data_IF_179164244558
#
_entry.id   IF_179164244558
#
_cell.length_a   1.000
_cell.length_b   1.000
_cell.length_c   1.000
_cell.angle_alpha   90.00
_cell.angle_beta   90.00
_cell.angle_gamma   90.00
#
_symmetry.space_group_name_H-M   'P 1'
#
loop_
_entity.id
_entity.type
_entity.pdbx_description
1 polymer ?
#
# COMPACT_ATOMS: atom_id res chain seq x y z
N UNK A 1 19.21 -19.58 -1.31
CA UNK A 1 17.89 -19.93 -2.06
C UNK A 1 16.91 -20.65 -1.48
N UNK A 2 17.05 -21.67 -0.20
CA UNK A 2 16.20 -21.55 0.45
C UNK A 2 15.32 -21.09 1.33
N UNK A 3 15.60 -19.93 1.80
CA UNK A 3 14.83 -18.95 2.82
C UNK A 3 14.17 -18.21 1.82
N UNK A 4 14.64 -17.87 0.96
CA UNK A 4 13.63 -17.23 -0.36
C UNK A 4 12.41 -17.66 -0.48
N UNK A 5 12.63 -19.18 -1.13
CA UNK A 5 11.73 -19.66 -1.05
C UNK A 5 10.51 -20.16 -0.45
N UNK A 6 11.09 -20.18 1.38
CA UNK A 6 10.57 -20.55 2.53
C UNK A 6 9.27 -19.28 2.60
N UNK A 7 10.04 -17.79 2.44
CA UNK A 7 9.27 -16.80 2.67
C UNK A 7 8.14 -16.83 1.27
N UNK A 8 8.93 -16.66 0.20
CA UNK A 8 7.18 -16.81 -0.94
C UNK A 8 6.30 -17.51 -0.61
N UNK A 9 6.73 -19.15 -0.23
CA UNK A 9 6.02 -20.13 -0.38
C UNK A 9 4.86 -19.23 1.14
N UNK A 10 5.48 -18.92 2.30
CA UNK A 10 4.74 -18.39 3.42
C UNK A 10 3.54 -17.57 2.68
N UNK A 11 4.38 -16.36 2.50
CA UNK A 11 3.06 -15.43 1.63
C UNK A 11 2.03 -15.75 0.90
N UNK A 12 2.69 -16.29 -0.16
CA UNK A 12 1.65 -16.86 -0.82
C UNK A 12 0.33 -18.06 0.05
N UNK A 13 0.64 -18.91 0.57
CA UNK A 13 0.08 -19.19 1.95
C UNK A 13 -1.41 -18.14 2.25
N UNK A 14 -0.88 -17.67 3.27
CA UNK A 14 -0.96 -16.49 3.94
C UNK A 14 -2.04 -15.16 3.08
N UNK A 15 -1.55 -14.65 1.52
CA UNK A 15 -2.56 -14.10 0.84
C UNK A 15 -3.85 -15.27 0.61
N UNK A 16 -3.33 -16.41 -0.38
CA UNK A 16 -4.46 -16.84 -0.55
C UNK A 16 -5.47 -17.42 0.78
N UNK A 17 -4.86 -17.61 1.63
CA UNK A 17 -5.67 -18.10 2.93
C UNK A 17 -6.89 -17.19 2.94
N UNK A 18 -6.18 -15.57 3.10
CA UNK A 18 -6.85 -14.71 3.41
C UNK A 18 -7.97 -14.05 2.52
N UNK A 19 -7.71 -14.25 0.93
CA UNK A 19 -8.58 -14.18 -0.33
C UNK A 19 -9.28 -14.92 -0.25
N UNK A 20 -9.44 -16.51 0.14
CA UNK A 20 -10.14 -17.33 0.30
C UNK A 20 -10.91 -17.13 1.68
N UNK A 21 -10.92 -15.75 3.06
CA UNK A 21 -11.52 -15.86 3.86
C UNK A 21 -12.37 -15.25 3.21
N UNK A 22 -11.60 -14.17 2.46
CA UNK A 22 -12.47 -13.10 2.27
C UNK A 22 -13.89 -12.83 1.18
N UNK A 23 -13.35 -14.68 0.22
CA UNK A 23 -14.40 -14.90 -0.50
C UNK A 23 -15.37 -15.66 0.05
N UNK A 24 -15.29 -16.32 1.66
CA UNK A 24 -16.11 -16.87 2.03
C UNK A 24 -17.19 -15.99 2.79
N UNK A 25 -16.50 -14.94 3.20
CA UNK A 25 -17.64 -13.97 3.63
C UNK A 25 -18.16 -13.15 2.41
N UNK A 26 -17.89 -13.27 1.36
CA UNK A 26 -18.20 -12.07 0.15
C UNK A 26 -19.34 -11.93 0.36
N UNK A 27 -20.85 -13.08 0.85
CA UNK A 27 -22.21 -12.35 0.92
C UNK A 27 -22.58 -12.12 1.74
N UNK A 28 -21.33 -11.40 2.74
CA UNK A 28 -22.26 -10.84 3.92
C UNK A 28 -22.18 -9.16 3.83
N UNK A 29 -21.09 -8.65 2.82
CA UNK A 29 -21.42 -7.09 2.76
C UNK A 29 -21.90 -7.29 1.45
N UNK A 30 -23.92 -6.48 1.12
CA UNK A 30 -24.66 -6.62 0.07
C UNK A 30 -24.19 -5.06 -0.82
N UNK A 31 -23.51 -5.63 -1.65
CA UNK A 31 -23.17 -4.20 -2.46
C UNK A 31 -23.79 -4.35 -3.78
N UNK A 32 -24.78 -2.93 -3.87
CA UNK A 32 -25.53 -2.97 -5.16
C UNK A 32 -24.61 -2.19 -5.58
N UNK A 33 -23.73 -2.56 -6.91
CA UNK A 33 -23.02 -1.33 -8.45
C UNK A 33 -24.36 -1.71 -9.31
N UNK A 34 -24.20 -0.17 -9.81
CA UNK A 34 -24.88 -0.36 -11.33
C UNK A 34 -23.50 -0.48 -12.30
N UNK A 35 -23.86 -0.87 -13.42
CA UNK A 35 -22.17 -1.39 -14.86
C UNK A 35 -21.76 -0.25 -14.67
N UNK A 36 -21.93 0.88 -14.84
CA UNK A 36 -20.48 2.00 -14.80
C UNK A 36 -20.33 2.12 -13.96
N UNK A 37 -20.48 1.76 -12.39
CA UNK A 37 -19.70 2.40 -11.19
C UNK A 37 -18.42 0.85 -11.19
N UNK A 38 -19.14 -0.16 -11.44
CA UNK A 38 -18.29 -1.59 -12.06
C UNK A 38 -17.41 -1.62 -12.49
N UNK A 39 -17.54 -0.79 -14.04
CA UNK A 39 -16.49 -0.45 -14.81
C UNK A 39 -15.52 0.52 -14.65
N UNK A 40 -15.73 1.61 -13.82
CA UNK A 40 -15.23 2.50 -13.09
C UNK A 40 -14.02 1.94 -11.80
N UNK A 41 -14.91 1.15 -11.20
CA UNK A 41 -14.36 0.01 -10.45
C UNK A 41 -12.67 -0.38 -10.48
N UNK A 42 -13.10 -1.55 -11.94
CA UNK A 42 -12.31 -2.19 -12.38
C UNK A 42 -11.29 -1.55 -12.83
N UNK A 43 -11.47 -0.29 -13.93
CA UNK A 43 -10.13 0.37 -14.35
C UNK A 43 -9.97 1.58 -12.99
N UNK A 44 -9.93 1.64 -11.82
CA UNK A 44 -9.64 2.23 -10.55
C UNK A 44 -8.60 1.25 -10.13
N UNK A 45 -9.06 0.05 -10.05
CA UNK A 45 -8.15 -1.23 -9.41
C UNK A 45 -6.83 -1.14 -10.37
N UNK A 46 -7.27 -1.08 -11.53
CA UNK A 46 -6.12 -1.45 -13.14
C UNK A 46 -4.88 -0.20 -12.58
N UNK A 47 -5.85 0.81 -13.07
CA UNK A 47 -4.82 1.86 -12.99
C UNK A 47 -3.89 2.31 -11.61
N UNK A 48 -4.38 2.01 -11.22
CA UNK A 48 -3.95 2.14 -9.13
C UNK A 48 -2.69 1.18 -9.29
N UNK A 49 -2.99 0.06 -9.39
CA UNK A 49 -2.15 -0.80 -9.50
C UNK A 49 -0.76 -0.67 -10.51
N UNK A 50 -1.09 -0.50 -11.18
CA UNK A 50 -0.03 -0.29 -12.66
C UNK A 50 1.03 0.86 -12.16
N UNK A 51 0.13 1.82 -11.54
CA UNK A 51 1.20 2.96 -10.79
C UNK A 51 2.16 2.82 -10.02
N UNK A 52 1.27 1.78 -8.98
CA UNK A 52 1.59 1.29 -7.53
C UNK A 52 3.00 0.34 -8.21
N UNK A 53 3.12 -0.45 -9.69
CA UNK A 53 4.12 -0.79 -9.25
C UNK A 53 5.60 -0.35 -10.14
N UNK A 54 5.07 1.00 -10.48
CA UNK A 54 6.29 1.84 -11.16
C UNK A 54 6.38 2.64 -9.49
N UNK A 55 5.71 2.35 -8.41
CA UNK A 55 6.52 3.23 -7.10
C UNK A 55 5.72 4.39 -6.98
N UNK A 56 4.18 4.55 -7.47
CA UNK A 56 3.41 5.77 -7.47
C UNK A 56 2.38 5.44 -6.45
N UNK A 57 1.98 4.37 -5.82
CA UNK A 57 1.53 4.13 -4.67
C UNK A 57 0.02 4.10 -4.72
N UNK A 58 -0.57 2.76 -4.90
CA UNK A 58 -2.25 2.50 -5.32
C UNK A 58 -3.11 3.17 -4.61
N UNK A 59 -2.69 3.45 -3.03
CA UNK A 59 -3.80 3.72 -2.31
C UNK A 59 -3.75 5.17 -2.31
N UNK A 60 -3.06 5.86 -3.07
CA UNK A 60 -3.01 7.23 -3.41
C UNK A 60 -3.96 7.50 -4.71
N UNK A 61 -3.94 6.46 -5.72
CA UNK A 61 -4.52 6.31 -6.91
C UNK A 61 -5.89 6.08 -6.70
N UNK A 62 -5.94 4.95 -5.91
CA UNK A 62 -7.70 4.64 -5.53
C UNK A 62 -8.16 5.88 -4.80
N UNK A 63 -7.70 6.31 -3.97
CA UNK A 63 -8.42 7.46 -3.20
C UNK A 63 -8.80 8.95 -4.07
N UNK A 64 -8.06 9.15 -5.35
CA UNK A 64 -8.02 10.13 -6.31
C UNK A 64 -9.11 9.75 -6.89
N UNK A 65 -9.54 8.33 -7.78
CA UNK A 65 -10.03 7.87 -8.15
C UNK A 65 -11.13 7.57 -7.60
N UNK A 66 -11.41 7.64 -6.35
CA UNK A 66 -13.08 7.29 -5.27
C UNK A 66 -13.57 8.62 -5.58
N UNK A 67 -12.54 9.66 -5.33
CA UNK A 67 -13.24 11.28 -5.25
C UNK A 67 -13.83 11.27 -6.55
N UNK A 68 -13.07 10.99 -7.65
CA UNK A 68 -13.60 11.46 -8.71
C UNK A 68 -14.67 11.19 -9.76
N UNK A 69 -15.03 9.65 -9.27
CA UNK A 69 -15.93 8.47 -9.54
C UNK A 69 -17.18 8.65 -8.68
N UNK A 70 -16.98 9.17 -7.42
CA UNK A 70 -17.75 8.88 -5.97
C UNK A 70 -18.05 7.41 -5.86
N UNK A 71 -16.89 6.82 -5.89
CA UNK A 71 -17.79 5.23 -5.38
C UNK A 71 -17.25 5.25 -3.89
N UNK A 72 -17.53 3.71 -3.48
CA UNK A 72 -17.71 3.29 -2.19
C UNK A 72 -17.46 4.56 -0.71
N UNK A 73 -18.58 5.54 -0.78
CA UNK A 73 -18.91 6.50 0.02
C UNK A 73 -18.66 6.29 1.46
N UNK A 74 -19.10 5.09 2.11
CA UNK A 74 -18.45 4.54 3.72
C UNK A 74 -16.97 4.58 3.89
N UNK A 75 -16.42 5.51 4.54
CA UNK A 75 -14.35 5.40 4.64
C UNK A 75 -13.79 4.60 5.35
N UNK A 76 -14.82 3.66 6.50
CA UNK A 76 -14.22 2.46 6.73
C UNK A 76 -14.32 1.57 6.29
N UNK A 77 -15.26 1.01 5.58
CA UNK A 77 -15.41 0.09 4.21
C UNK A 77 -14.82 0.26 3.44
N UNK A 78 -14.50 1.32 2.57
CA UNK A 78 -13.19 1.97 1.60
C UNK A 78 -11.93 1.28 2.23
N UNK A 79 -11.53 1.99 3.47
CA UNK A 79 -10.04 1.02 3.88
C UNK A 79 -9.80 -0.18 3.65
N UNK A 80 -10.76 -0.84 3.64
CA UNK A 80 -11.08 -2.59 4.41
C UNK A 80 -10.95 -2.73 2.48
N UNK A 81 -11.66 -2.00 1.73
CA UNK A 81 -11.68 -2.69 0.59
C UNK A 81 -10.87 -2.85 -0.21
N UNK A 82 -9.58 -1.45 -0.12
CA UNK A 82 -8.20 -1.51 -0.55
C UNK A 82 -7.46 -2.11 -0.13
N UNK A 83 -7.64 -2.08 1.55
CA UNK A 83 -6.39 -3.42 1.69
C UNK A 83 -6.62 -4.66 1.34
N UNK A 84 -7.77 -5.09 1.67
CA UNK A 84 -8.12 -6.45 0.98
C UNK A 84 -7.75 -6.88 -0.36
N UNK A 85 -8.21 -5.37 -1.30
CA UNK A 85 -8.02 -6.41 -2.80
C UNK A 85 -6.56 -5.86 -2.99
N UNK A 86 -5.66 -5.25 -2.23
CA UNK A 86 -4.52 -4.87 -2.10
C UNK A 86 -3.34 -6.31 -1.61
N UNK A 87 -4.07 -7.15 -1.20
CA UNK A 87 -3.36 -8.76 -0.86
C UNK A 87 -2.92 -9.86 -2.25
N UNK A 88 -3.82 -9.45 -3.00
CA UNK A 88 -3.36 -10.02 -4.04
C UNK A 88 -2.25 -9.61 -5.17
N UNK A 89 -2.44 -8.54 -5.48
CA UNK A 89 -1.51 -8.13 -6.59
C UNK A 89 -0.32 -7.57 -5.61
N UNK A 90 -0.06 -7.50 -4.08
CA UNK A 90 1.13 -7.41 -3.82
C UNK A 90 1.83 -8.31 -3.62
N UNK A 91 1.42 -9.62 -3.50
CA UNK A 91 1.50 -11.13 -3.65
C UNK A 91 2.29 -10.99 -5.00
N UNK A 92 2.06 -11.04 -6.31
CA UNK A 92 2.40 -11.04 -7.64
C UNK A 92 3.69 -10.33 -7.38
N UNK A 93 3.51 -8.86 -7.01
CA UNK A 93 4.86 -7.42 -7.03
C UNK A 93 6.16 -8.74 -6.51
N UNK A 94 5.45 -8.90 -5.04
CA UNK A 94 6.62 -9.43 -4.14
C UNK A 94 7.30 -10.89 -5.15
N UNK A 95 6.68 -11.67 -5.49
CA UNK A 95 7.07 -13.06 -6.51
C UNK A 95 8.05 -12.18 -7.11
N UNK A 96 7.68 -11.58 -8.48
CA UNK A 96 8.51 -11.00 -9.33
C UNK A 96 10.40 -10.40 -8.82
N UNK A 97 9.34 -9.15 -7.86
CA UNK A 97 10.32 -8.61 -7.56
C UNK A 97 11.35 -9.21 -6.56
N UNK A 98 10.99 -10.36 -5.97
CA UNK A 98 12.14 -11.38 -5.58
C UNK A 98 12.87 -12.10 -6.37
N UNK A 99 12.77 -12.21 -7.24
CA UNK A 99 13.35 -12.98 -8.53
C UNK A 99 14.36 -11.90 -9.09
N UNK A 100 14.25 -10.98 -9.06
CA UNK A 100 14.78 -9.84 -9.97
C UNK A 100 16.33 -9.50 -9.12
N UNK A 101 16.27 -9.79 -7.78
CA UNK A 101 17.27 -8.82 -6.90
C UNK A 101 17.54 -9.53 -5.74
N UNK A 102 18.54 -10.16 -5.63
CA UNK A 102 19.30 -10.63 -4.39
C UNK A 102 19.60 -9.82 -2.96
N UNK A 103 18.37 -10.04 -2.22
CA UNK A 103 18.09 -9.30 -0.46
C UNK A 103 18.83 -10.64 0.62
N UNK A 104 19.26 -9.30 1.16
CA UNK A 104 19.75 -10.12 2.70
C UNK A 104 18.74 -10.58 3.80
N UNK A 105 18.19 -11.73 3.79
CA UNK A 105 17.11 -12.57 4.64
C UNK A 105 16.89 -11.55 6.06
N UNK A 106 17.91 -11.58 6.81
CA UNK A 106 17.59 -11.33 7.65
C UNK A 106 17.11 -9.41 7.66
N UNK A 107 17.78 -8.83 7.27
CA UNK A 107 16.73 -7.28 6.92
C UNK A 107 15.43 -7.70 6.20
N UNK A 108 15.12 -8.39 5.06
CA UNK A 108 13.82 -8.52 4.48
C UNK A 108 12.80 -9.44 6.29
N UNK A 109 13.45 -10.53 6.71
CA UNK A 109 12.56 -10.82 7.66
C UNK A 109 11.91 -9.93 8.65
N UNK A 110 12.99 -8.92 9.36
CA UNK A 110 12.90 -7.90 10.14
C UNK A 110 11.83 -7.29 9.75
N UNK A 111 12.00 -6.57 8.59
CA UNK A 111 11.13 -5.92 7.90
C UNK A 111 9.51 -6.14 8.15
N UNK A 112 9.50 -7.62 7.30
CA UNK A 112 8.05 -8.42 7.08
C UNK A 112 7.91 -8.54 8.51
N UNK A 113 8.16 -8.86 9.67
CA UNK A 113 7.57 -9.41 10.83
C UNK A 113 7.06 -7.58 11.72
N UNK A 114 7.73 -6.73 11.51
CA UNK A 114 7.85 -5.41 12.41
C UNK A 114 6.69 -5.00 11.57
N UNK A 115 6.49 -4.87 10.54
CA UNK A 115 4.88 -4.14 9.56
C UNK A 115 4.09 -5.47 9.76
N UNK A 116 4.01 -6.42 9.40
CA UNK A 116 3.05 -7.47 9.96
C UNK A 116 2.17 -7.13 11.08
N UNK A 117 3.31 -6.79 12.48
CA UNK A 117 2.73 -6.68 13.61
C UNK A 117 2.15 -5.27 13.93
N UNK A 118 2.54 -4.26 12.84
CA UNK A 118 2.06 -3.14 13.07
C UNK A 118 0.42 -2.99 12.07
N UNK A 119 0.50 -3.76 11.02
CA UNK A 119 -0.89 -4.21 10.55
C UNK A 119 -2.00 -4.96 11.18
N UNK A 120 -1.40 -5.97 12.24
CA UNK A 120 -2.24 -6.49 13.26
C UNK A 120 -3.01 -5.22 13.98
N UNK A 121 -1.93 -4.73 14.72
CA UNK A 121 -2.48 -3.79 15.94
C UNK A 121 -3.26 -2.58 15.18
N UNK A 122 -3.10 -1.91 14.27
CA UNK A 122 -3.93 -0.98 13.23
C UNK A 122 -5.27 -1.42 12.53
N UNK A 123 -4.92 -2.58 12.38
CA UNK A 123 -6.75 -2.89 11.76
C UNK A 123 -7.35 -3.86 13.08
N UNK A 124 -7.17 -4.27 13.71
CA UNK A 124 -7.69 -4.60 15.30
C UNK A 124 -8.39 -2.50 16.07
N UNK A 125 -7.38 -2.12 15.91
CA UNK A 125 -7.86 -0.27 16.17
C UNK A 125 -8.42 0.55 15.55
N UNK A 126 -8.37 0.17 14.29
CA UNK A 126 -8.93 0.95 13.31
C UNK A 126 -10.15 1.37 13.47
N UNK A 127 -11.41 0.26 13.59
CA UNK A 127 -12.92 0.24 14.18
C UNK A 127 -13.10 1.53 14.94
N UNK A 128 -12.45 1.73 15.89
CA UNK A 128 -12.40 2.47 17.44
C UNK A 128 -12.39 4.02 16.79
N UNK A 129 -11.54 3.96 15.31
CA UNK A 129 -11.23 5.31 15.58
C UNK A 129 -12.08 6.25 15.05
N UNK A 130 -12.11 7.72 14.62
CA UNK A 130 -12.80 9.15 14.53
C UNK A 130 -12.86 8.94 13.18
N UNK A 131 -13.49 9.69 12.52
CA UNK A 131 -13.42 9.82 10.91
C UNK A 131 -12.47 10.95 10.45
N UNK A 132 -12.49 11.98 11.45
CA UNK A 132 -11.87 12.92 11.57
C UNK A 132 -10.19 12.78 11.88
N UNK A 133 -9.86 11.92 13.23
CA UNK A 133 -8.64 11.23 12.88
C UNK A 133 -8.32 10.46 12.22
N UNK A 134 -8.73 9.81 11.20
CA UNK A 134 -8.34 9.53 10.11
C UNK A 134 -8.26 10.11 9.05
N UNK A 135 -9.07 11.08 9.03
CA UNK A 135 -8.48 11.65 7.58
C UNK A 135 -7.56 12.90 8.13
N UNK A 136 -7.31 13.33 9.69
CA UNK A 136 -5.49 13.88 10.04
C UNK A 136 -4.83 12.77 9.87
N UNK A 137 -4.73 12.18 9.98
CA UNK A 137 -3.62 10.80 9.39
C UNK A 137 -3.24 10.80 7.96
N UNK A 138 -3.96 10.99 7.50
CA UNK A 138 -4.18 10.77 6.28
C UNK A 138 -3.56 12.13 5.27
N UNK A 139 -3.51 13.28 6.20
CA UNK A 139 -3.02 14.53 5.43
C UNK A 139 -1.82 14.67 6.19
N UNK A 140 -1.41 14.31 7.44
CA UNK A 140 -0.42 14.54 7.71
C UNK A 140 0.82 13.47 7.10
N UNK A 141 0.27 12.65 6.72
CA UNK A 141 1.30 11.36 5.98
C UNK A 141 1.37 11.85 4.77
N UNK A 142 0.44 12.24 4.21
CA UNK A 142 0.49 12.61 2.37
C UNK A 142 1.31 13.70 1.99
N UNK A 143 0.87 14.86 3.86
CA UNK A 143 1.92 16.31 3.21
C UNK A 143 3.43 15.98 3.24
N UNK A 144 3.89 14.99 4.75
CA UNK A 144 5.41 14.39 4.57
C UNK A 144 5.49 13.55 4.02
N UNK A 145 4.89 13.33 2.83
CA UNK A 145 5.25 12.23 1.69
C UNK A 145 5.96 13.41 0.59
N UNK A 146 5.02 14.76 -0.21
CA UNK A 146 5.01 15.24 -0.79
C UNK A 146 6.57 16.13 -0.32
N UNK A 147 6.62 16.18 0.67
CA UNK A 147 7.87 17.03 1.40
C UNK A 147 9.33 16.13 0.92
N UNK A 148 8.81 14.83 1.57
CA UNK A 148 10.00 13.71 0.94
C UNK A 148 10.49 13.61 -0.18
N UNK A 149 9.35 13.79 -1.08
CA UNK A 149 9.47 13.39 -2.84
C UNK A 149 10.24 14.59 -3.20
N UNK A 150 9.78 15.84 -2.96
CA UNK A 150 10.57 17.12 -3.55
C UNK A 150 11.64 16.97 -2.72
N UNK A 151 12.02 16.83 -1.64
CA UNK A 151 13.67 17.13 -1.14
C UNK A 151 14.00 15.42 -2.02
N UNK A 152 13.66 14.77 -2.30
CA UNK A 152 14.38 13.54 -3.29
C UNK A 152 14.26 14.25 -4.62
N UNK A 153 13.60 14.88 -5.51
CA UNK A 153 13.55 15.86 -6.76
C UNK A 153 14.59 16.31 -6.66
N UNK A 154 14.80 17.31 -5.48
CA UNK A 154 16.05 18.12 -5.99
C UNK A 154 17.24 18.01 -5.46
N UNK A 155 17.80 16.73 -5.49
CA UNK A 155 18.82 15.96 -5.57
C UNK A 155 19.77 16.42 -3.93
N UNK A 156 18.59 17.53 -3.01
CA UNK A 156 19.15 17.34 -1.38
C UNK A 156 19.02 16.19 -0.79
N UNK A 157 18.38 14.86 -0.96
CA UNK A 157 18.56 13.41 -0.63
C UNK A 157 19.38 12.42 -1.57
N UNK A 158 20.21 13.35 -1.74
CA UNK A 158 21.62 12.21 -2.09
C UNK A 158 21.74 10.98 -0.95
N UNK A 159 20.85 10.27 -0.81
CA UNK A 159 20.82 9.45 0.35
C UNK A 159 20.46 8.23 -0.34
N UNK A 160 21.43 7.06 -0.38
CA UNK A 160 20.95 6.33 -1.02
C UNK A 160 22.47 5.58 -1.21
N UNK A 161 22.57 4.58 0.00
CA UNK A 161 24.19 3.79 -0.21
C UNK A 161 24.22 2.25 -0.84
N UNK A 162 25.39 1.64 -1.00
CA UNK A 162 25.82 0.64 -1.60
C UNK A 162 25.23 -0.65 -1.25
N UNK A 163 24.39 -0.58 0.53
CA UNK A 163 24.45 -1.43 1.13
C UNK A 163 23.19 -2.31 0.87
N UNK A 164 23.62 -3.77 0.72
CA UNK A 164 22.69 -4.80 0.70
C UNK A 164 21.77 -4.95 1.65
N UNK A 165 22.62 -4.65 2.77
CA UNK A 165 21.81 -5.22 4.58
C UNK A 165 22.13 -4.32 5.21
N UNK A 166 21.06 -4.28 5.97
CA UNK A 166 21.64 -2.94 7.65
C UNK A 166 21.08 -3.85 9.14
N UNK A 167 22.47 -3.94 9.68
CA UNK A 167 22.92 -5.04 11.42
C UNK A 167 22.31 -3.60 12.50
N UNK A 168 23.02 -4.32 13.55
CA UNK A 168 22.67 -3.48 14.86
C UNK A 168 22.07 -2.59 14.75
N UNK A 169 22.12 -1.61 14.85
CA UNK A 169 21.12 -0.37 16.05
C UNK A 169 20.78 0.01 14.34
N UNK A 170 20.69 0.10 13.21
CA UNK A 170 20.28 0.69 12.12
C UNK A 170 19.34 -0.66 11.53
N UNK A 171 19.31 -1.61 12.08
CA UNK A 171 17.86 -2.89 11.93
C UNK A 171 17.10 -2.75 12.78
N UNK A 172 17.29 -2.09 14.01
CA UNK A 172 16.51 -1.96 15.17
C UNK A 172 15.29 -0.68 14.74
N UNK A 173 16.42 0.57 13.93
CA UNK A 173 15.58 1.55 13.39
C UNK A 173 14.48 1.01 12.46
N UNK A 174 15.36 0.73 10.93
CA UNK A 174 14.53 -0.18 10.47
C UNK A 174 13.43 -0.57 10.84
N UNK A 175 13.24 -1.78 12.05
CA UNK A 175 12.05 -2.26 12.73
C UNK A 175 11.02 -1.34 13.13
N UNK A 176 11.39 -0.62 13.97
CA UNK A 176 10.29 0.61 14.61
C UNK A 176 9.73 1.03 12.71
N UNK A 177 10.35 1.71 12.41
CA UNK A 177 9.54 2.68 11.14
C UNK A 177 8.79 1.52 10.36
N UNK A 178 9.40 0.33 10.14
CA UNK A 178 8.77 -0.73 9.28
C UNK A 178 7.33 -0.94 9.82
N UNK A 179 7.11 -0.96 11.33
CA UNK A 179 6.00 -1.35 12.57
C UNK A 179 5.06 -0.08 12.58
N UNK A 180 5.81 1.20 12.34
CA UNK A 180 4.48 2.50 12.40
C UNK A 180 4.04 2.75 10.78
N UNK A 181 4.77 2.18 9.98
CA UNK A 181 4.77 2.38 8.23
C UNK A 181 3.25 1.07 8.30
N UNK A 182 3.86 0.02 9.21
CA UNK A 182 2.51 -0.98 9.08
C UNK A 182 1.07 -0.77 9.83
N UNK A 183 1.12 0.57 10.19
CA UNK A 183 -0.27 1.14 11.09
C UNK A 183 -0.71 1.64 9.80
N UNK A 184 -0.14 2.62 8.44
CA UNK A 184 -1.14 3.35 7.69
C UNK A 184 -2.22 2.70 7.03
N UNK A 185 -1.62 1.35 6.89
CA UNK A 185 -2.94 0.96 5.44
C UNK A 185 -4.24 0.74 5.69
N UNK A 186 -4.26 0.81 7.51
CA UNK A 186 -5.47 0.57 7.51
C UNK A 186 -6.03 2.18 7.56
N UNK A 187 -5.61 2.87 7.79
CA UNK A 187 -6.39 4.13 7.41
C UNK A 187 -6.31 4.53 6.39
N UNK A 188 -5.88 3.85 5.47
CA UNK A 188 -6.15 3.70 3.93
C UNK A 188 -5.00 4.75 3.21
N UNK A 189 -3.62 4.81 3.74
CA UNK A 189 -2.43 5.65 3.20
C UNK A 189 -1.47 4.61 3.30
N UNK A 190 -0.81 4.90 1.79
CA UNK A 190 -0.07 3.82 1.30
C UNK A 190 1.53 4.03 2.04
N UNK A 191 2.43 3.95 2.78
CA UNK A 191 4.02 3.77 3.14
C UNK A 191 4.62 3.80 2.23
N UNK A 192 4.85 3.60 0.98
CA UNK A 192 6.11 3.41 0.20
C UNK A 192 6.89 3.97 0.06
N UNK A 193 6.20 5.62 -0.10
CA UNK A 193 7.41 6.73 -0.35
C UNK A 193 7.92 7.16 0.94
N UNK A 194 7.29 6.84 2.07
CA UNK A 194 8.18 7.05 3.78
C UNK A 194 9.46 6.12 3.51
N UNK A 195 8.92 4.65 3.65
CA UNK A 195 10.08 3.50 4.23
C UNK A 195 10.98 4.14 3.35
N UNK A 196 10.75 4.32 1.54
CA UNK A 196 11.91 4.30 0.76
C UNK A 196 12.58 5.31 1.14
N UNK A 197 12.18 6.25 2.08
CA UNK A 197 12.97 7.52 2.18
C UNK A 197 13.91 6.90 3.61
N UNK A 198 13.26 6.56 4.75
CA UNK A 198 14.09 5.67 5.56
C UNK A 198 14.94 4.63 5.43
N UNK A 199 14.59 3.45 4.42
CA UNK A 199 15.42 2.85 3.84
C UNK A 199 17.12 3.67 3.26
N UNK A 200 16.84 4.08 2.35
CA UNK A 200 17.87 5.21 1.91
C UNK A 200 18.14 5.67 3.06
N UNK A 201 17.90 6.40 3.90
CA UNK A 201 18.60 6.98 5.23
C UNK A 201 19.16 6.16 6.28
N UNK A 202 19.25 4.56 6.38
CA UNK A 202 19.84 3.54 6.66
C UNK A 202 21.12 3.52 5.77
N UNK A 203 20.73 3.73 4.36
CA UNK A 203 21.92 3.72 3.39
C UNK A 203 21.58 1.94 2.32
N UNK A 204 20.92 1.96 2.35
CA UNK A 204 20.12 0.88 1.11
C UNK A 204 19.71 1.62 -0.02
N UNK A 205 20.88 0.34 -0.78
CA UNK A 205 20.51 0.28 -2.42
C UNK A 205 18.95 0.52 -2.88
N UNK A 206 18.67 1.49 -3.87
CA UNK A 206 17.16 1.59 -4.54
C UNK A 206 17.08 0.18 -5.36
N UNK A 207 18.05 -1.00 -5.50
CA UNK A 207 17.54 -1.89 -5.76
C UNK A 207 17.25 -3.31 -4.96
N UNK A 208 17.79 -2.81 -3.50
CA UNK A 208 16.99 -3.81 -2.86
C UNK A 208 15.80 -3.25 -1.67
N UNK A 209 15.97 -1.49 -1.62
CA UNK A 209 14.50 -1.21 -1.61
C UNK A 209 13.10 -1.67 -2.14
N UNK A 210 12.90 -1.78 -2.99
CA UNK A 210 11.93 -2.27 -3.87
C UNK A 210 11.41 -3.63 -3.18
N UNK A 211 11.84 -4.72 -3.59
CA UNK A 211 11.45 -6.32 -3.19
C UNK A 211 11.49 -5.74 -1.65
N UNK A 212 11.90 -5.23 -0.87
CA UNK A 212 11.43 -4.88 0.58
C UNK A 212 10.46 -4.50 0.45
N UNK A 213 9.92 -3.53 -0.06
CA UNK A 213 8.62 -2.49 0.16
C UNK A 213 7.47 -3.81 -0.22
N UNK A 214 7.59 -4.35 -1.54
CA UNK A 214 6.95 -5.02 -2.30
C UNK A 214 6.39 -6.36 -1.06
N UNK A 215 7.66 -7.23 -0.71
CA UNK A 215 7.66 -8.01 0.18
C UNK A 215 6.98 -8.10 1.51
N UNK A 216 7.11 -6.97 1.95
CA UNK A 216 6.56 -6.77 3.39
C UNK A 216 4.89 -5.59 3.34
N UNK A 217 4.78 -5.44 2.11
CA UNK A 217 3.06 -5.25 1.66
C UNK A 217 2.73 -6.85 1.22
N UNK A 218 3.02 -7.34 0.65
CA UNK A 218 2.18 -8.87 0.44
C UNK A 218 2.20 -9.74 1.95
N UNK A 219 2.94 -9.69 2.98
CA UNK A 219 2.75 -10.01 4.17
C UNK A 219 1.86 -9.19 4.79
N UNK A 220 1.87 -7.80 4.98
CA UNK A 220 1.53 -6.67 5.90
C UNK A 220 -0.49 -6.60 5.01
N UNK A 221 -0.35 -6.65 4.22
CA UNK A 221 -1.85 -7.04 3.79
C UNK A 221 -2.82 -7.65 3.83
N UNK A 222 -2.29 -9.10 4.28
CA UNK A 222 -3.26 -9.72 4.59
C UNK A 222 -3.42 -9.60 6.05
N UNK A 223 -2.70 -9.51 6.71
CA UNK A 223 -2.67 -8.98 9.03
C UNK A 223 -3.16 -8.00 8.84
N UNK A 224 -3.86 -6.87 7.98
CA UNK A 224 -4.59 -6.05 8.78
C UNK A 224 -5.47 -6.43 7.47
N UNK A 225 -5.95 -7.23 6.76
CA UNK A 225 -7.36 -7.48 5.92
C UNK A 225 -8.22 -8.47 7.18
N UNK A 226 -7.58 -9.28 7.71
CA UNK A 226 -7.77 -10.67 8.18
C UNK A 226 -9.48 -9.68 9.47
N UNK A 227 -8.56 -8.95 10.13
CA UNK A 227 -9.52 -8.14 11.55
C UNK A 227 -10.95 -7.21 10.38
N UNK A 228 -10.01 -6.70 9.48
CA UNK A 228 -11.65 -5.89 8.29
C UNK A 228 -12.33 -6.59 7.76
N UNK A 229 -12.19 -7.79 7.05
CA UNK A 229 -12.99 -8.60 6.93
C UNK A 229 -13.76 -9.07 7.78
N UNK A 230 -13.35 -9.78 9.07
CA UNK A 230 -14.22 -10.19 10.53
C UNK A 230 -14.87 -9.21 11.02
N UNK A 231 -15.24 -7.81 10.98
CA UNK A 231 -15.82 -6.39 11.10
C UNK A 231 -16.52 -6.08 9.90
N UNK A 232 -16.55 -6.66 8.85
CA UNK A 232 -17.37 -6.31 7.63
C UNK A 232 -17.04 -5.03 7.23
N UNK A 233 -15.89 -4.65 7.72
CA UNK A 233 -15.71 -3.19 7.26
C UNK A 233 -15.47 -3.16 5.42
N UNK A 234 -15.89 -3.86 4.58
CA UNK A 234 -15.49 -3.49 3.27
C UNK A 234 -16.73 -4.05 2.00
N UNK A 235 -16.18 -3.38 0.99
CA UNK A 235 -17.43 -3.94 -0.40
C UNK A 235 -16.75 -4.79 -0.91
N UNK A 236 -17.93 -5.90 -0.80
CA UNK A 236 -17.36 -6.90 -1.48
C UNK A 236 -17.19 -6.86 -3.01
N UNK A 237 -17.94 -6.62 -3.66
CA UNK A 237 -17.73 -6.37 -5.15
C UNK A 237 -16.57 -5.46 -5.50
N UNK A 238 -16.66 -4.03 -5.00
CA UNK A 238 -16.02 -3.25 -5.29
C UNK A 238 -14.13 -3.71 -5.06
N UNK A 239 -13.97 -4.31 -3.95
CA UNK A 239 -13.11 -5.04 -3.68
C UNK A 239 -12.42 -6.27 -5.04
N UNK A 240 -13.05 -7.16 -5.42
CA UNK A 240 -13.23 -8.08 -6.33
C UNK A 240 -12.70 -7.48 -7.50
N UNK A 241 -13.70 -6.56 -7.70
CA UNK A 241 -13.55 -5.52 -8.96
C UNK A 241 -12.09 -4.97 -9.25
N UNK A 242 -11.28 -4.54 -8.35
CA UNK A 242 -9.97 -3.49 -7.98
C UNK A 242 -9.22 -5.11 -7.89
N UNK A 243 -9.72 -6.17 -7.05
CA UNK A 243 -8.11 -6.98 -7.07
C UNK A 243 -7.64 -7.95 -8.34
N UNK A 244 -8.62 -8.11 -9.25
CA UNK A 244 -8.39 -8.87 -10.33
C UNK A 244 -7.72 -8.08 -11.35
N UNK A 245 -8.32 -7.22 -11.82
CA UNK A 245 -7.32 -6.37 -12.77
C UNK A 245 -6.21 -5.30 -12.01
N UNK A 246 -6.14 -5.46 -10.84
CA UNK A 246 -4.82 -4.87 -10.33
C UNK A 246 -3.46 -6.09 -10.20
N UNK A 247 -4.34 -7.06 -10.32
CA UNK A 247 -3.41 -8.59 -10.89
C UNK A 247 -3.01 -8.50 -11.83
N UNK A 248 -3.55 -8.67 -13.09
CA UNK A 248 -3.46 -8.19 -14.61
C UNK A 248 -2.07 -7.16 -14.70
N UNK A 249 -2.85 -5.59 -14.00
CA UNK A 249 -1.69 -4.53 -14.60
C UNK A 249 -0.45 -5.07 -13.98
N UNK A 250 -0.23 -5.66 -12.64
CA UNK A 250 1.49 -6.11 -12.64
C UNK A 250 1.81 -6.73 -12.87
N UNK A 251 1.01 -7.70 -13.92
CA UNK A 251 1.62 -8.53 -14.71
C UNK A 251 1.94 -7.92 -16.46
N UNK A 252 1.32 -6.76 -16.49
CA UNK A 252 1.75 -5.95 -17.38
C UNK A 252 2.90 -4.78 -17.20
N UNK A 253 2.69 -4.52 -15.97
CA UNK A 253 3.82 -3.49 -15.55
C UNK A 253 4.94 -3.99 -15.47
N UNK A 254 5.11 -4.93 -14.44
CA UNK A 254 6.32 -5.41 -14.41
C UNK A 254 7.91 -5.80 -15.14
N UNK A 255 7.57 -5.98 -16.92
CA UNK A 255 8.22 -6.15 -18.01
C UNK A 255 8.44 -4.62 -18.32
N UNK A 256 7.13 -3.67 -18.31
CA UNK A 256 7.87 -2.28 -18.61
C UNK A 256 8.58 -1.15 -17.52
N UNK A 257 8.72 -1.92 -16.38
CA UNK A 257 9.53 -1.11 -15.19
C UNK A 257 10.90 -0.69 -15.66
N UNK A 258 11.94 -1.75 -16.34
CA UNK A 258 13.19 -1.51 -16.35
C UNK A 258 13.31 -0.18 -18.05
N UNK A 259 12.13 0.18 -18.18
CA UNK A 259 12.25 0.97 -19.71
C UNK A 259 11.60 2.04 -19.27
N UNK A 260 11.24 2.29 -17.98
CA UNK A 260 10.54 3.83 -17.75
C UNK A 260 11.65 4.55 -16.93
N UNK A 261 11.71 5.80 -17.01
CA UNK A 261 13.01 6.67 -16.27
C UNK A 261 12.07 7.23 -14.49
N UNK A 262 12.75 6.45 -13.95
CA UNK A 262 11.80 6.96 -12.46
C UNK A 262 11.67 8.53 -12.27
N UNK A 263 12.19 9.42 -13.06
CA UNK A 263 11.81 10.89 -12.71
C UNK A 263 10.43 11.78 -13.48
N UNK A 264 10.23 10.93 -14.07
CA UNK A 264 8.64 11.03 -14.85
C UNK A 264 7.56 10.20 -13.99
N UNK A 265 7.92 9.16 -13.22
CA UNK A 265 6.88 8.65 -12.32
C UNK A 265 6.48 9.26 -11.12
N UNK A 266 7.80 9.86 -10.39
CA UNK A 266 7.59 10.90 -9.16
C UNK A 266 6.77 12.32 -9.51
N UNK A 267 7.19 12.91 -10.66
CA UNK A 267 6.11 13.82 -10.91
C UNK A 267 4.84 13.59 -11.02
N UNK A 268 4.82 12.65 -11.38
CA UNK A 268 2.97 11.82 -11.80
C UNK A 268 2.31 11.78 -10.45
N UNK A 269 3.67 11.14 -9.64
CA UNK A 269 2.80 11.01 -8.07
C UNK A 269 2.58 12.24 -7.42
N UNK A 270 3.33 13.29 -7.35
CA UNK A 270 3.28 14.61 -6.38
C UNK A 270 2.16 15.14 -6.85
N UNK A 271 1.82 15.00 -8.43
CA UNK A 271 0.56 15.44 -8.66
C UNK A 271 -0.72 14.91 -8.35
N UNK A 272 -1.15 13.68 -8.11
CA UNK A 272 -2.19 12.72 -7.49
C UNK A 272 -1.54 13.22 -5.92
N UNK A 273 -0.67 12.57 -5.02
CA UNK A 273 -0.79 13.78 -3.89
C UNK A 273 -1.20 14.65 -3.88
N UNK A 274 -0.82 15.96 -4.40
CA UNK A 274 -1.60 17.32 -4.32
C UNK A 274 -3.19 17.61 -4.39
N UNK A 275 -3.37 17.09 -5.53
CA UNK A 275 -4.99 15.85 -5.69
C UNK A 275 -5.93 15.89 -4.33
N UNK A 276 -5.29 14.83 -3.83
CA UNK A 276 -5.25 13.89 -2.56
C UNK A 276 -5.23 14.82 -1.36
N UNK A 277 -4.46 16.01 -1.23
CA UNK A 277 -4.61 16.74 -0.11
C UNK A 277 -5.51 18.10 -0.39
N UNK A 278 -5.86 18.15 -1.62
CA UNK A 278 -7.24 19.07 -1.69
C UNK A 278 -8.08 18.78 -1.47
N UNK A 279 -8.36 17.57 -2.08
CA UNK A 279 -9.32 16.79 -1.58
C UNK A 279 -10.16 16.46 -0.22
N UNK A 280 -8.77 15.89 0.80
CA UNK A 280 -9.18 15.89 1.81
C UNK A 280 -9.57 16.77 2.74
N UNK A 281 -8.55 18.13 2.19
CA UNK A 281 -8.67 19.75 2.57
C UNK A 281 -10.21 19.61 2.97
N UNK A 282 -11.10 19.65 1.30
CA UNK A 282 -12.16 19.80 0.89
C UNK A 282 -13.00 19.12 2.37
N UNK A 283 -12.79 17.49 2.13
CA UNK A 283 -14.31 16.51 2.82
C UNK A 283 -14.21 16.89 4.22
N UNK A 284 -12.53 17.74 4.82
CA UNK A 284 -12.49 17.74 6.32
C UNK A 284 -13.38 19.01 6.60
N UNK A 285 -13.16 20.53 5.78
CA UNK A 285 -14.10 21.26 6.07
C UNK A 285 -15.26 20.74 6.04
N UNK A 286 -16.14 20.19 4.96
CA UNK A 286 -17.60 19.99 5.09
C UNK A 286 -17.80 19.07 6.62
N UNK A 287 -17.16 18.52 6.61
CA UNK A 287 -17.28 17.90 7.82
C UNK A 287 -17.48 18.47 9.07
N UNK A 288 -16.28 19.61 9.07
CA UNK A 288 -16.43 20.76 10.55
C UNK A 288 -17.68 21.54 10.30
N UNK A 289 -18.34 21.79 8.85
CA UNK A 289 -19.55 22.81 8.58
C UNK A 289 -20.62 21.88 8.97
N UNK A 290 -21.00 20.78 9.35
CA UNK A 290 -22.09 19.71 9.45
C UNK A 290 -22.10 19.56 11.00
N UNK A 291 -21.14 20.15 12.02
CA UNK A 291 -21.26 20.29 13.30
C UNK A 291 -21.86 21.32 13.70
#
# INVERSE_FOLDING_TARGET
MSQILIIKLIVTIMVVATFIYFLINFSQSKELLSFPKKLQTMITGFVATFLDTFGIGSFASIFAFRNAFGLMEDNKRYNGSIVVQATLPTLLQSVLFLQLVKIDSLTLITACIMIAIGGVVSGYFVKYVTRNAIYNVMLVTFILTVIILLLNSMHMLAVGGDLISVRGTKLIVLGIVMFMAGCLPAFGVGYYSIVLVIIFLLGLSPAVAYPIMTTASAVQMPMTAVPMIKNRQYYSWSTLLMAIPGCLAVLIAAPIISKVDASYLKWVLLVVIFYNIWTLVKAKRSLISNK
#
